data_IF_061242270962
#
_entry.id   IF_061242270962
#
_cell.length_a   1.000
_cell.length_b   1.000
_cell.length_c   1.000
_cell.angle_alpha   90.00
_cell.angle_beta   90.00
_cell.angle_gamma   90.00
#
_symmetry.space_group_name_H-M   'P 1'
#
loop_
_entity.id
_entity.type
_entity.pdbx_description
1 polymer ?
#
# COMPACT_ATOMS: atom_id res chain seq x y z
N UNK A 1 -7.06 22.85 3.69
CA UNK A 1 -6.15 21.93 3.11
C UNK A 1 -4.77 22.13 3.96
N UNK A 2 -4.04 21.81 4.72
CA UNK A 2 -2.52 22.06 5.55
C UNK A 2 -1.68 21.08 5.45
N UNK A 3 -1.70 19.76 4.78
CA UNK A 3 -1.09 18.99 4.08
C UNK A 3 -0.81 18.83 2.83
N UNK A 4 0.57 18.40 2.82
CA UNK A 4 0.63 18.11 1.10
C UNK A 4 -0.24 17.09 0.56
N UNK A 5 -0.25 17.49 -0.67
CA UNK A 5 -1.15 16.71 -2.08
C UNK A 5 -0.52 15.42 -2.23
N UNK A 6 -0.55 14.16 -1.90
CA UNK A 6 -0.08 12.89 -2.11
C UNK A 6 -0.77 11.89 -3.08
N UNK A 7 -0.28 11.82 -4.08
CA UNK A 7 -0.88 10.60 -4.38
C UNK A 7 0.64 9.52 -4.67
N UNK A 8 0.07 8.43 -4.42
CA UNK A 8 1.01 7.10 -4.58
C UNK A 8 0.46 5.71 -5.68
N UNK A 9 1.11 6.17 -6.41
CA UNK A 9 1.07 4.80 -7.45
C UNK A 9 2.16 3.41 -7.28
N UNK A 10 1.55 2.24 -7.21
CA UNK A 10 2.49 1.40 -7.21
C UNK A 10 2.44 0.53 -9.03
N UNK A 11 3.63 0.43 -9.75
CA UNK A 11 3.58 -0.12 -10.48
C UNK A 11 3.66 -1.58 -10.18
N UNK A 12 3.36 -2.66 -11.38
CA UNK A 12 3.57 -4.06 -11.08
C UNK A 12 4.00 -4.62 -12.63
N UNK A 13 3.66 -3.91 -13.05
CA UNK A 13 4.19 -4.17 -15.00
C UNK A 13 5.47 -4.72 -15.11
N UNK A 14 6.46 -4.35 -14.68
CA UNK A 14 8.17 -5.08 -14.85
C UNK A 14 8.33 -6.09 -14.01
N UNK A 15 7.42 -6.47 -12.74
CA UNK A 15 7.62 -7.82 -11.83
C UNK A 15 8.42 -8.73 -12.55
N UNK A 16 9.39 -9.69 -11.63
CA UNK A 16 10.77 -10.47 -12.44
C UNK A 16 10.44 -11.36 -10.94
N UNK A 17 10.62 -12.46 -10.67
CA UNK A 17 11.26 -13.86 -9.76
C UNK A 17 12.04 -14.04 -10.15
N UNK A 18 13.02 -14.03 -9.15
CA UNK A 18 14.68 -14.39 -9.48
C UNK A 18 14.87 -15.42 -8.49
N UNK A 19 15.46 -16.21 -8.88
CA UNK A 19 15.53 -17.48 -7.36
C UNK A 19 16.85 -16.83 -6.78
N UNK A 20 16.70 -16.84 -5.23
CA UNK A 20 17.32 -16.13 -3.81
C UNK A 20 18.96 -17.47 -4.03
N UNK A 21 20.20 -16.53 -4.22
CA UNK A 21 21.09 -17.22 -3.99
C UNK A 21 21.51 -17.05 -2.83
N UNK A 22 22.33 -17.89 -2.08
CA UNK A 22 22.90 -18.28 -1.14
C UNK A 22 24.23 -18.65 -1.19
N UNK A 23 24.53 -18.12 0.14
CA UNK A 23 26.38 -18.51 -0.12
C UNK A 23 27.93 -17.61 -0.82
N UNK A 24 28.48 -17.23 0.06
CA UNK A 24 29.57 -16.71 -0.42
C UNK A 24 30.78 -17.32 -1.77
N UNK A 25 31.32 -18.34 -1.38
CA UNK A 25 32.26 -18.98 -1.95
C UNK A 25 31.27 -19.69 -3.54
N UNK A 26 30.31 -20.84 -2.79
CA UNK A 26 29.51 -21.39 -3.28
C UNK A 26 28.13 -21.05 -3.42
N UNK A 27 27.72 -20.49 -4.34
CA UNK A 27 26.37 -20.09 -4.76
C UNK A 27 25.17 -20.63 -4.73
N UNK A 28 24.19 -21.37 -4.01
CA UNK A 28 23.13 -22.29 -3.96
C UNK A 28 21.76 -21.52 -4.31
N UNK A 29 20.89 -22.21 -4.40
CA UNK A 29 19.40 -21.28 -4.20
C UNK A 29 19.20 -21.44 -2.63
N UNK A 30 18.21 -20.48 -2.35
CA UNK A 30 17.97 -20.09 -1.03
C UNK A 30 16.98 -20.62 -0.67
N UNK A 31 16.80 -22.12 0.11
CA UNK A 31 15.73 -22.98 0.39
C UNK A 31 16.16 -22.87 1.86
N UNK A 32 15.47 -22.58 3.25
CA UNK A 32 14.93 -23.02 4.37
C UNK A 32 13.79 -22.72 4.59
N UNK A 33 13.21 -23.82 5.87
CA UNK A 33 12.39 -23.55 6.75
C UNK A 33 11.53 -22.50 7.48
N UNK A 34 10.18 -22.42 6.45
CA UNK A 34 9.30 -21.05 7.28
C UNK A 34 8.15 -22.12 7.99
N UNK A 35 8.14 -21.79 9.19
CA UNK A 35 7.38 -22.74 10.02
C UNK A 35 7.62 -23.86 9.84
N UNK A 36 6.21 -24.83 9.33
CA UNK A 36 6.12 -26.20 9.23
C UNK A 36 6.55 -26.46 8.04
N UNK A 37 6.80 -25.66 7.16
CA UNK A 37 6.99 -26.02 5.86
C UNK A 37 8.52 -25.29 4.92
N UNK A 38 8.83 -26.14 4.35
CA UNK A 38 9.99 -25.90 3.22
C UNK A 38 9.97 -25.01 1.95
N UNK A 39 10.30 -24.27 1.90
CA UNK A 39 10.37 -22.96 1.39
C UNK A 39 11.41 -22.74 0.43
N UNK A 40 11.44 -22.72 -1.23
CA UNK A 40 12.37 -21.74 -2.03
C UNK A 40 12.25 -19.85 -2.18
N UNK A 41 13.33 -19.63 -2.14
CA UNK A 41 13.09 -18.61 -1.76
C UNK A 41 13.75 -17.16 -3.24
N UNK A 42 12.65 -16.17 -3.57
CA UNK A 42 12.76 -15.44 -4.72
C UNK A 42 12.51 -14.34 -4.32
N UNK A 43 13.79 -13.65 -4.97
CA UNK A 43 13.65 -11.73 -5.14
C UNK A 43 13.01 -11.37 -6.35
N UNK A 44 12.10 -10.63 -5.78
CA UNK A 44 11.37 -9.77 -6.29
C UNK A 44 11.66 -8.21 -7.10
N UNK A 45 12.01 -8.50 -8.00
CA UNK A 45 12.35 -7.19 -8.35
C UNK A 45 11.41 -6.24 -9.91
N UNK A 46 11.57 -5.27 -10.29
CA UNK A 46 10.89 -3.92 -10.67
C UNK A 46 9.68 -3.98 -10.15
N UNK A 47 9.89 -3.93 -9.15
CA UNK A 47 8.37 -2.50 -8.25
C UNK A 47 8.75 -1.76 -8.08
N UNK A 48 8.13 -0.54 -8.60
CA UNK A 48 8.19 1.00 -8.36
C UNK A 48 7.00 1.40 -7.59
N UNK A 49 7.25 2.69 -6.69
CA UNK A 49 6.33 3.32 -6.18
C UNK A 49 6.25 4.84 -6.72
N UNK A 50 5.62 5.52 -7.77
CA UNK A 50 5.17 6.67 -8.22
C UNK A 50 4.74 7.61 -7.00
N UNK A 51 4.99 8.83 -6.66
CA UNK A 51 4.90 9.52 -6.20
C UNK A 51 5.21 11.07 -6.22
N UNK A 52 3.81 11.45 -6.54
CA UNK A 52 3.49 13.05 -6.89
C UNK A 52 2.55 13.72 -5.50
N UNK A 53 3.82 14.80 -5.38
CA UNK A 53 3.32 15.82 -4.43
C UNK A 53 3.39 16.95 -4.72
N UNK A 54 1.98 17.75 -4.27
CA UNK A 54 1.92 19.17 -4.73
C UNK A 54 1.73 20.02 -3.59
N UNK A 55 2.32 21.29 -2.88
CA UNK A 55 2.56 22.03 -2.05
C UNK A 55 2.54 23.62 -2.59
N UNK A 56 1.91 23.68 -3.90
CA UNK A 56 1.50 25.27 -4.13
C UNK A 56 0.48 26.01 -3.37
N UNK A 57 -0.08 25.11 -2.53
CA UNK A 57 -1.43 25.50 -1.86
C UNK A 57 -0.69 25.71 -0.52
N UNK A 58 0.58 25.39 0.12
CA UNK A 58 1.03 25.29 1.58
C UNK A 58 2.21 26.62 1.46
N UNK A 59 2.24 27.08 3.02
CA UNK A 59 3.07 28.55 2.78
C UNK A 59 4.61 27.82 3.30
N UNK A 60 5.74 28.32 3.31
CA UNK A 60 6.83 28.19 3.37
C UNK A 60 6.97 27.01 4.92
N UNK A 61 5.74 28.05 5.85
CA UNK A 61 6.01 27.33 7.64
C UNK A 61 5.09 26.23 7.64
N UNK A 62 3.92 26.00 6.92
CA UNK A 62 3.25 24.58 6.63
C UNK A 62 4.39 23.67 6.05
N UNK A 63 5.07 23.65 5.22
CA UNK A 63 6.49 22.74 4.69
C UNK A 63 6.96 22.66 5.57
N UNK A 64 7.35 23.35 6.32
CA UNK A 64 8.60 23.05 7.42
C UNK A 64 8.01 22.16 8.92
N UNK A 65 6.55 22.64 9.40
CA UNK A 65 5.78 21.75 10.10
C UNK A 65 5.80 20.37 9.73
N UNK A 66 5.44 20.02 8.57
CA UNK A 66 4.85 18.92 7.45
C UNK A 66 6.12 18.04 7.48
N UNK A 67 7.52 18.67 7.20
CA UNK A 67 8.90 17.48 7.09
C UNK A 67 9.12 17.39 8.71
N UNK A 68 9.43 18.31 9.44
CA UNK A 68 9.05 17.73 11.25
C UNK A 68 8.01 16.64 11.59
N UNK A 69 7.46 17.01 11.14
CA UNK A 69 6.16 15.72 11.71
C UNK A 69 6.56 14.13 10.76
N UNK A 70 6.92 14.39 9.70
CA UNK A 70 7.59 13.30 8.93
C UNK A 70 8.68 12.36 9.62
N UNK A 71 9.46 13.21 9.78
CA UNK A 71 10.57 13.02 10.55
C UNK A 71 10.55 12.70 11.83
N UNK A 72 9.52 13.06 12.67
CA UNK A 72 9.33 12.36 14.16
C UNK A 72 8.72 10.63 14.07
N UNK A 73 7.69 10.97 13.10
CA UNK A 73 6.82 9.84 12.57
C UNK A 73 8.44 8.84 12.30
N UNK A 74 9.17 8.77 11.43
CA UNK A 74 10.07 8.21 10.95
C UNK A 74 11.20 7.68 12.35
N UNK A 75 10.82 8.44 13.32
CA UNK A 75 11.86 8.23 14.30
C UNK A 75 10.98 7.45 15.29
N UNK A 76 9.85 7.14 15.14
CA UNK A 76 8.91 6.52 16.38
C UNK A 76 8.64 7.54 17.67
N UNK A 77 8.63 8.41 17.19
CA UNK A 77 8.26 9.97 18.47
C UNK A 77 6.65 9.26 18.30
N UNK A 78 6.38 8.91 19.58
CA UNK A 78 4.64 9.06 19.79
C UNK A 78 4.15 10.76 19.72
N UNK A 79 3.45 10.90 18.68
CA UNK A 79 2.81 12.21 18.77
C UNK A 79 1.82 12.37 19.77
N UNK A 80 1.89 13.88 20.49
CA UNK A 80 0.67 14.21 21.40
C UNK A 80 -0.26 14.51 20.85
N UNK A 81 -1.62 14.28 20.80
CA UNK A 81 -2.96 14.61 19.87
C UNK A 81 -3.26 16.03 19.64
N UNK A 82 -2.59 16.78 20.88
CA UNK A 82 -2.71 18.40 20.40
C UNK A 82 -2.08 18.51 18.86
N UNK A 83 -0.64 18.62 18.86
CA UNK A 83 0.12 18.34 17.55
C UNK A 83 -0.82 17.97 16.41
N UNK A 84 -1.96 16.59 16.40
CA UNK A 84 -2.19 16.38 15.02
C UNK A 84 -3.54 17.45 15.20
N UNK A 85 -4.60 17.83 16.19
CA UNK A 85 -5.70 18.70 15.96
C UNK A 85 -4.89 20.18 15.36
N UNK A 86 -4.10 20.50 16.00
CA UNK A 86 -3.68 21.85 15.19
C UNK A 86 -3.08 21.92 13.46
N UNK A 87 -2.78 20.63 13.11
CA UNK A 87 -2.61 20.22 11.54
C UNK A 87 -4.17 20.58 10.76
N UNK A 88 -5.30 20.34 11.64
CA UNK A 88 -6.31 20.50 10.83
C UNK A 88 -6.91 21.75 10.49
N UNK A 89 -6.25 22.93 11.41
CA UNK A 89 -7.15 23.93 11.77
C UNK A 89 -6.46 25.22 11.14
N UNK A 90 -5.37 25.00 10.30
CA UNK A 90 -4.40 25.87 10.10
C UNK A 90 -5.47 26.32 8.61
N UNK A 91 -5.45 27.70 8.18
CA UNK A 91 -5.65 28.79 7.29
C UNK A 91 -5.12 28.80 5.80
N UNK A 92 -5.97 28.08 5.20
CA UNK A 92 -5.39 27.95 3.51
C UNK A 92 -4.74 29.37 2.96
N UNK A 93 -3.57 29.24 2.24
CA UNK A 93 -3.18 30.72 1.34
C UNK A 93 -4.30 31.41 0.83
N UNK A 94 -4.61 32.58 1.02
CA UNK A 94 -5.09 33.55 0.15
C UNK A 94 -5.22 32.65 -1.18
N UNK A 95 -6.49 33.43 -2.07
CA UNK A 95 -6.76 33.15 -3.44
C UNK A 95 -5.75 33.82 -4.03
N UNK A 96 -5.04 33.59 -5.48
CA UNK A 96 -4.11 34.11 -5.70
C UNK A 96 -4.84 35.95 -6.42
N UNK A 97 -3.86 36.51 -6.03
CA UNK A 97 -4.68 38.01 -6.63
C UNK A 97 -4.86 38.33 -8.25
N UNK A 98 -4.01 37.53 -8.92
CA UNK A 98 -4.93 37.72 -10.37
C UNK A 98 -4.97 35.90 -10.72
N UNK A 99 -5.80 35.64 -11.48
CA UNK A 99 -6.12 34.17 -12.43
C UNK A 99 -5.09 34.63 -13.09
N UNK A 100 -4.37 33.25 -13.45
CA UNK A 100 -3.59 32.99 -14.32
C UNK A 100 -4.29 32.98 -15.90
N UNK A 101 -5.59 32.46 -15.76
CA UNK A 101 -5.91 32.00 -17.44
C UNK A 101 -7.15 33.23 -17.19
N UNK A 102 -7.37 34.08 -18.77
CA UNK A 102 -8.43 34.76 -19.28
C UNK A 102 -9.77 33.85 -19.41
N UNK A 103 -10.85 34.83 -19.34
CA UNK A 103 -11.83 34.31 -19.85
C UNK A 103 -11.96 33.54 -21.74
N UNK A 104 -10.88 34.33 -22.09
CA UNK A 104 -11.26 33.53 -23.76
C UNK A 104 -9.84 32.95 -23.76
N UNK A 105 -8.94 32.59 -23.35
CA UNK A 105 -8.08 31.47 -23.24
C UNK A 105 -8.86 30.48 -22.39
N UNK A 106 -9.77 30.46 -21.60
CA UNK A 106 -10.61 28.98 -20.83
C UNK A 106 -11.81 28.76 -22.06
N UNK A 107 -12.21 29.66 -22.44
CA UNK A 107 -13.16 29.10 -23.65
C UNK A 107 -12.29 28.88 -24.86
N UNK A 108 -11.42 29.18 -24.87
CA UNK A 108 -10.72 28.37 -25.85
C UNK A 108 -9.40 27.72 -25.80
N UNK A 109 -10.06 26.76 -24.72
CA UNK A 109 -8.91 25.83 -24.15
C UNK A 109 -9.32 24.20 -25.07
N UNK A 110 -8.59 23.28 -25.38
CA UNK A 110 -8.65 21.92 -26.30
C UNK A 110 -9.43 21.10 -25.47
N UNK A 111 -10.51 20.86 -25.84
CA UNK A 111 -11.07 19.50 -24.93
C UNK A 111 -10.55 18.75 -24.19
N UNK A 112 -10.76 18.27 -22.80
CA UNK A 112 -9.48 17.43 -22.01
C UNK A 112 -8.26 18.33 -21.38
N UNK A 113 -8.30 19.24 -22.17
CA UNK A 113 -6.97 20.22 -21.39
C UNK A 113 -7.42 21.61 -20.73
N UNK A 114 -8.23 21.78 -19.80
CA UNK A 114 -8.82 23.13 -18.91
C UNK A 114 -7.43 24.05 -18.51
N UNK A 115 -7.46 25.18 -18.85
CA UNK A 115 -6.22 25.51 -18.30
C UNK A 115 -6.49 25.83 -16.88
N UNK A 116 -5.79 26.01 -16.22
CA UNK A 116 -5.41 26.08 -14.62
C UNK A 116 -6.28 27.06 -14.22
N UNK A 117 -7.24 27.04 -13.44
CA UNK A 117 -8.22 27.98 -13.08
C UNK A 117 -7.75 28.58 -11.32
N UNK A 118 -6.79 28.12 -10.87
CA UNK A 118 -6.10 28.51 -9.81
C UNK A 118 -4.69 28.84 -9.72
N UNK A 119 -3.88 28.47 -8.50
CA UNK A 119 -2.67 27.84 -8.97
C UNK A 119 -2.04 27.30 -9.43
N UNK A 120 -0.90 27.61 -9.86
CA UNK A 120 -0.52 26.74 -11.20
C UNK A 120 0.08 25.60 -10.29
N UNK A 121 -0.08 24.53 -10.79
CA UNK A 121 0.28 23.66 -10.21
C UNK A 121 1.87 22.59 -10.25
N UNK A 122 2.07 22.58 -9.28
CA UNK A 122 3.48 22.04 -9.46
C UNK A 122 3.89 20.76 -8.93
N UNK A 123 3.84 19.70 -9.73
CA UNK A 123 3.99 18.51 -9.08
C UNK A 123 5.49 18.08 -9.10
N UNK A 124 5.85 17.62 -7.61
CA UNK A 124 7.15 17.08 -7.69
C UNK A 124 6.94 15.60 -7.52
N UNK A 125 6.90 14.54 -9.28
CA UNK A 125 7.02 13.19 -8.87
C UNK A 125 8.39 12.94 -8.28
N UNK A 126 8.71 11.51 -7.81
CA UNK A 126 9.35 10.67 -7.37
C UNK A 126 9.05 9.25 -7.48
N UNK A 127 10.36 9.01 -8.25
CA UNK A 127 10.40 7.56 -8.42
C UNK A 127 11.08 6.70 -7.69
N UNK A 128 10.56 5.50 -6.91
CA UNK A 128 11.53 4.55 -5.92
C UNK A 128 11.39 3.35 -6.59
N UNK A 129 12.19 2.53 -6.43
CA UNK A 129 12.15 1.22 -7.16
C UNK A 129 12.76 0.16 -5.84
N UNK A 130 12.27 -0.34 -6.04
CA UNK A 130 12.69 -1.38 -4.65
C UNK A 130 12.45 -3.25 -4.94
N UNK A 131 12.81 -3.95 -4.45
CA UNK A 131 13.34 -4.93 -4.44
C UNK A 131 12.39 -5.99 -3.20
N UNK A 132 11.50 -6.89 -2.90
CA UNK A 132 11.19 -7.75 -1.96
C UNK A 132 11.69 -9.03 -2.04
N UNK A 133 11.22 -9.38 -0.66
CA UNK A 133 11.42 -11.20 -0.77
C UNK A 133 10.28 -11.83 -0.88
N UNK A 134 10.57 -12.96 -1.34
CA UNK A 134 9.10 -14.08 -1.15
C UNK A 134 9.81 -15.33 -1.11
N UNK A 135 9.13 -16.27 -0.30
CA UNK A 135 9.06 -17.69 0.33
C UNK A 135 8.42 -18.52 -0.29
N UNK A 136 8.22 -19.34 -1.18
CA UNK A 136 6.93 -20.32 -2.07
C UNK A 136 7.74 -21.58 -1.41
N UNK A 137 6.46 -21.94 -1.02
CA UNK A 137 6.27 -23.71 -0.37
C UNK A 137 5.33 -24.34 -1.06
N UNK A 138 5.66 -25.64 -1.57
CA UNK A 138 4.95 -26.37 -2.40
C UNK A 138 4.11 -27.08 -1.29
N UNK A 139 4.53 -27.77 -0.49
CA UNK A 139 3.75 -28.40 0.76
C UNK A 139 2.73 -27.58 1.51
N UNK A 140 2.47 -26.06 1.20
CA UNK A 140 1.35 -25.61 1.87
C UNK A 140 0.11 -26.21 1.61
N UNK A 141 -1.02 -26.36 2.45
CA UNK A 141 -2.30 -27.19 1.90
C UNK A 141 -3.68 -26.56 1.45
N UNK A 142 -2.84 -25.16 1.60
CA UNK A 142 -3.88 -24.35 0.98
C UNK A 142 -3.13 -23.87 -0.57
N UNK A 143 -3.91 -23.58 -1.43
CA UNK A 143 -3.59 -22.34 -2.85
C UNK A 143 -3.73 -21.61 -2.47
N UNK A 144 -3.28 -20.41 -3.29
CA UNK A 144 -3.27 -18.88 -3.69
C UNK A 144 -4.69 -18.75 -3.93
N UNK A 145 -5.64 -19.60 -5.31
CA UNK A 145 -7.05 -19.38 -5.34
C UNK A 145 -7.81 -19.27 -4.58
N UNK A 146 -7.75 -20.83 -3.66
CA UNK A 146 -8.78 -20.60 -2.42
C UNK A 146 -9.11 -19.87 -1.24
N UNK A 147 -7.27 -19.06 -1.24
CA UNK A 147 -7.45 -17.52 -0.36
C UNK A 147 -7.69 -16.63 -0.80
N UNK A 148 -7.72 -16.63 -1.70
CA UNK A 148 -7.79 -15.00 -2.59
C UNK A 148 -9.58 -15.83 -2.79
N UNK A 149 -10.40 -16.12 -2.59
CA UNK A 149 -11.69 -16.85 -2.88
C UNK A 149 -12.01 -16.55 -1.27
N UNK A 150 -11.65 -16.48 -0.10
CA UNK A 150 -11.60 -16.47 1.30
C UNK A 150 -11.57 -14.89 1.30
N UNK A 151 -10.86 -14.57 0.41
CA UNK A 151 -10.69 -12.92 0.87
C UNK A 151 -11.57 -12.14 0.20
N UNK A 152 -12.43 -12.88 -0.54
CA UNK A 152 -13.44 -12.08 -1.62
C UNK A 152 -14.60 -11.93 -0.89
N UNK A 153 -14.95 -12.86 -0.16
CA UNK A 153 -15.72 -12.96 1.09
C UNK A 153 -15.94 -12.32 2.39
N UNK A 154 -14.74 -12.46 2.87
CA UNK A 154 -14.56 -11.44 4.00
C UNK A 154 -14.01 -10.42 4.48
N UNK A 155 -13.08 -9.52 2.72
CA UNK A 155 -12.91 -8.70 2.93
C UNK A 155 -12.95 -8.12 1.16
N UNK A 156 -13.80 -7.88 0.79
CA UNK A 156 -13.83 -7.88 -0.92
C UNK A 156 -13.54 -6.13 -0.85
N UNK A 157 -12.18 -6.18 -1.93
CA UNK A 157 -12.14 -5.17 -2.24
C UNK A 157 -11.76 -5.02 -3.63
N UNK A 158 -11.83 -3.65 -4.00
CA UNK A 158 -12.16 -3.02 -5.49
C UNK A 158 -11.20 -4.22 -6.65
N UNK A 159 -9.56 -3.93 -6.09
CA UNK A 159 -8.88 -4.89 -6.51
C UNK A 159 -8.41 -6.42 -6.92
N UNK A 160 -9.12 -7.32 -6.54
CA UNK A 160 -9.02 -8.33 -6.22
C UNK A 160 -8.99 -9.03 -6.99
N UNK A 161 -9.64 -9.12 -8.62
CA UNK A 161 -9.64 -9.75 -9.58
C UNK A 161 -8.21 -9.47 -10.24
N UNK A 162 -7.65 -8.01 -10.23
CA UNK A 162 -6.35 -7.90 -10.84
C UNK A 162 -5.66 -8.78 -9.77
N UNK A 163 -5.37 -8.71 -8.67
CA UNK A 163 -4.63 -9.76 -8.07
C UNK A 163 -4.60 -11.08 -8.29
N UNK A 164 -5.78 -11.84 -8.09
CA UNK A 164 -5.98 -12.82 -8.90
C UNK A 164 -5.28 -13.29 -10.03
N UNK A 165 -5.08 -12.61 -11.04
CA UNK A 165 -4.31 -12.71 -12.35
C UNK A 165 -3.26 -12.67 -12.31
N UNK A 166 -2.93 -11.59 -11.42
CA UNK A 166 -1.07 -11.45 -11.06
C UNK A 166 -0.74 -12.74 -10.38
N UNK A 167 -1.51 -13.16 -9.25
CA UNK A 167 -1.45 -14.57 -8.61
C UNK A 167 -1.18 -15.80 -9.60
N UNK A 168 -1.85 -16.07 -10.75
CA UNK A 168 -2.04 -16.82 -11.43
C UNK A 168 -0.95 -17.17 -12.52
N UNK A 169 -0.78 -15.66 -12.81
CA UNK A 169 0.18 -15.95 -14.34
C UNK A 169 1.43 -15.52 -14.05
N UNK A 170 1.94 -14.92 -12.96
CA UNK A 170 3.09 -14.35 -12.35
C UNK A 170 4.11 -15.03 -11.32
N UNK A 171 3.36 -15.30 -10.28
CA UNK A 171 3.67 -16.10 -9.06
C UNK A 171 4.15 -17.26 -9.23
N UNK A 172 5.69 -17.39 -9.14
CA UNK A 172 6.45 -19.10 -8.62
C UNK A 172 5.55 -20.26 -8.31
N UNK A 173 6.10 -21.51 -8.69
CA UNK A 173 4.75 -22.30 -8.68
C UNK A 173 4.34 -22.61 -6.66
N UNK A 174 3.78 -22.89 -5.70
CA UNK A 174 3.16 -22.91 -4.62
C UNK A 174 2.52 -22.09 -4.04
N UNK A 175 2.57 -22.12 -2.54
CA UNK A 175 2.29 -20.65 -1.59
C UNK A 175 3.09 -19.78 -1.03
N UNK A 176 2.79 -18.55 -1.19
CA UNK A 176 3.70 -17.45 -0.70
C UNK A 176 3.54 -17.58 1.17
N UNK A 177 4.57 -18.57 1.71
CA UNK A 177 4.81 -18.61 2.86
C UNK A 177 5.15 -17.73 3.67
N UNK A 178 5.93 -16.97 3.07
CA UNK A 178 6.97 -15.39 3.78
C UNK A 178 6.57 -14.71 2.37
N UNK A 179 6.41 -13.18 2.89
CA UNK A 179 6.41 -12.32 1.84
C UNK A 179 7.06 -10.92 2.92
N UNK A 180 7.99 -10.51 2.11
CA UNK A 180 9.05 -9.40 2.92
C UNK A 180 9.51 -8.26 2.00
N UNK A 181 8.40 -6.76 2.38
CA UNK A 181 8.05 -5.64 1.39
C UNK A 181 8.75 -4.46 1.81
N UNK A 182 9.95 -4.04 1.22
CA UNK A 182 10.39 -2.90 2.24
C UNK A 182 9.72 -1.83 1.96
N UNK A 183 8.96 -1.05 2.77
CA UNK A 183 8.08 0.04 2.85
C UNK A 183 8.96 1.01 3.00
N UNK A 184 9.69 1.08 3.41
CA UNK A 184 10.53 2.73 4.18
C UNK A 184 11.84 2.12 3.85
N UNK A 185 13.16 2.93 3.85
CA UNK A 185 14.96 2.53 4.13
C UNK A 185 15.35 1.19 5.42
N UNK A 186 14.29 1.72 6.69
CA UNK A 186 14.61 1.49 7.12
C UNK A 186 13.10 0.61 8.22
N UNK A 187 12.04 0.31 7.18
CA UNK A 187 10.90 -0.51 7.36
C UNK A 187 10.52 -1.54 6.48
N UNK A 188 10.44 -2.97 6.98
CA UNK A 188 9.76 -3.71 5.98
C UNK A 188 8.62 -4.58 6.90
N UNK A 189 7.46 -4.36 5.97
CA UNK A 189 6.40 -5.14 6.07
C UNK A 189 6.62 -6.76 6.05
N UNK A 190 6.53 -7.37 7.33
CA UNK A 190 7.04 -9.20 6.60
C UNK A 190 5.90 -9.68 7.29
N UNK A 191 5.45 -10.69 6.15
CA UNK A 191 4.25 -11.75 6.66
C UNK A 191 4.85 -13.03 6.23
N UNK A 192 4.06 -13.49 7.29
CA UNK A 192 5.03 -15.26 7.44
C UNK A 192 3.56 -15.99 7.71
N UNK A 193 2.97 -17.05 6.93
CA UNK A 193 2.24 -18.31 7.40
C UNK A 193 3.27 -19.13 8.25
N UNK A 194 2.95 -19.62 9.00
CA UNK A 194 3.62 -20.49 10.32
C UNK A 194 3.03 -21.84 10.09
N UNK A 195 1.65 -22.08 10.39
CA UNK A 195 1.18 -22.83 10.78
C UNK A 195 -0.19 -22.86 10.19
N UNK A 196 -1.18 -24.24 9.16
CA UNK A 196 -2.43 -23.68 8.66
C UNK A 196 -2.67 -25.51 9.30
N UNK A 197 -3.96 -25.41 10.13
CA UNK A 197 -4.56 -26.75 10.12
C UNK A 197 -5.78 -26.46 9.81
N UNK A 198 -6.66 -27.76 9.38
CA UNK A 198 -7.74 -27.80 9.20
C UNK A 198 -8.89 -28.02 10.08
N UNK A 199 -10.14 -28.00 10.06
CA UNK A 199 -10.49 -28.06 11.97
C UNK A 199 -11.85 -28.33 11.31
N UNK A 200 -11.94 -29.59 11.84
CA UNK A 200 -13.55 -30.45 11.93
C UNK A 200 -14.46 -29.98 12.53
N UNK A 201 -14.03 -29.92 13.87
CA UNK A 201 -15.04 -29.61 14.76
C UNK A 201 -15.54 -28.36 15.05
N UNK A 202 -15.59 -27.39 14.05
CA UNK A 202 -16.13 -26.29 13.67
C UNK A 202 -17.47 -26.64 13.80
N UNK A 203 -18.77 -26.34 14.64
CA UNK A 203 -19.85 -26.38 14.09
C UNK A 203 -20.89 -25.10 14.03
N UNK A 204 -21.83 -24.94 13.43
CA UNK A 204 -22.30 -23.97 12.89
C UNK A 204 -23.00 -23.34 14.03
N UNK A 205 -22.69 -23.64 15.48
CA UNK A 205 -23.49 -23.16 16.90
C UNK A 205 -22.26 -21.81 17.24
N UNK A 206 -21.11 -22.52 17.13
CA UNK A 206 -19.89 -21.06 17.14
C UNK A 206 -20.44 -19.83 16.27
N UNK A 207 -21.12 -19.98 15.37
CA UNK A 207 -20.95 -18.85 14.84
C UNK A 207 -22.21 -17.99 14.81
N UNK A 208 -22.92 -18.65 15.66
CA UNK A 208 -24.41 -17.84 15.62
C UNK A 208 -24.41 -16.58 16.93
N UNK A 209 -24.70 -15.70 16.18
CA UNK A 209 -24.80 -14.43 16.95
C UNK A 209 -25.89 -14.16 18.44
N UNK A 210 -25.09 -14.03 19.24
CA UNK A 210 -26.13 -14.53 20.26
C UNK A 210 -27.18 -12.92 20.34
N UNK A 211 -28.33 -13.49 21.10
CA UNK A 211 -29.56 -12.81 20.92
C UNK A 211 -29.57 -11.50 22.01
N UNK A 212 -28.09 -11.18 22.33
CA UNK A 212 -28.39 -9.90 23.25
C UNK A 212 -27.15 -9.05 22.67
N UNK A 213 -26.93 -9.60 21.11
CA UNK A 213 -25.94 -8.69 20.24
C UNK A 213 -27.56 -7.77 19.89
N UNK A 214 -26.99 -6.36 19.61
CA UNK A 214 -27.50 -5.62 18.76
C UNK A 214 -26.83 -4.97 17.33
N UNK A 215 -27.41 -5.05 16.47
CA UNK A 215 -27.24 -4.41 14.86
C UNK A 215 -26.84 -3.21 15.33
N UNK A 216 -25.94 -2.51 14.88
CA UNK A 216 -25.35 -0.75 15.08
C UNK A 216 -24.75 -0.66 13.68
N UNK A 217 -25.86 0.06 12.73
CA UNK A 217 -26.08 -0.04 10.91
C UNK A 217 -24.91 1.55 11.02
N UNK A 218 -24.44 2.21 12.35
CA UNK A 218 -23.55 3.38 12.26
C UNK A 218 -22.02 3.21 12.62
N UNK A 219 -21.74 2.18 12.98
CA UNK A 219 -20.82 1.53 14.14
C UNK A 219 -19.94 1.98 12.56
N UNK A 220 -19.84 1.13 11.48
CA UNK A 220 -18.97 0.83 10.38
C UNK A 220 -19.86 1.72 8.85
N UNK A 221 -20.17 3.05 8.59
CA UNK A 221 -21.23 3.03 7.41
C UNK A 221 -20.25 2.92 6.24
N UNK A 222 -18.63 2.90 6.45
CA UNK A 222 -18.10 2.60 5.01
C UNK A 222 -17.92 1.47 4.71
N UNK A 223 -18.40 0.26 5.03
CA UNK A 223 -18.24 -1.15 4.84
C UNK A 223 -20.00 -1.27 3.68
#
# INVERSE_FOLDING_TARGET
MSSDIVSAQMSTKPITFERTMSGWIFKHEKAERVGDYDACYYTVEGMSLVTRKRREHLTAEDIKKNKAFMQNLAVGSAMADDEFKSLQHRKSLPPPGRMPTTWEEYLGAAPGLPPPLGRAQVVKQNTKTFKALIAMSEEFPLSVGVLLDILEIVAPFKHLNKLRRFCEVRLPPGFPVRLEIPLLPTISAKVTFQKLVFRDDLTFKMFKIPKSYREDANRFPDL
#
